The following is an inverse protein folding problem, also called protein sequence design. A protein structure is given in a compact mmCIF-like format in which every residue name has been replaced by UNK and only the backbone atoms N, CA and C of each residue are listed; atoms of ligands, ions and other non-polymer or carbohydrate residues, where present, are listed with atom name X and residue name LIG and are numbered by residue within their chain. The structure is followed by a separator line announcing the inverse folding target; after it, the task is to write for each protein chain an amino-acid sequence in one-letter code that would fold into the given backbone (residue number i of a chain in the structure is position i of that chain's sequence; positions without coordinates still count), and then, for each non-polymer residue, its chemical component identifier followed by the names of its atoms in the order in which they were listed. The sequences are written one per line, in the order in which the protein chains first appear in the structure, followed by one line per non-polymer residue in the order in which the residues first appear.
data_IF_842199810436
#
_entry.id   IF_842199810436
#
_cell.length_a   1.000
_cell.length_b   1.000
_cell.length_c   1.000
_cell.angle_alpha   90.00
_cell.angle_beta   90.00
_cell.angle_gamma   90.00
#
_symmetry.space_group_name_H-M   'P 1'
#
loop_
_entity.id
_entity.type
_entity.pdbx_description
1 polymer ?
#
# COMPACT_ATOMS: atom_id res chain seq x y z
N UNK A 1 -9.24 4.48 -1.04
CA UNK A 1 -9.46 2.79 -1.80
C UNK A 1 -8.52 2.04 -1.28
N UNK A 2 -8.78 0.73 -0.53
CA UNK A 2 -7.79 -0.08 0.19
C UNK A 2 -7.57 -0.68 -1.11
N UNK A 3 -6.62 -1.38 -1.18
CA UNK A 3 -5.63 -2.51 -2.42
C UNK A 3 -5.71 -3.92 -1.98
N UNK A 4 -7.10 -4.51 -2.92
CA UNK A 4 -7.42 -5.85 -2.83
C UNK A 4 -6.69 -6.75 -3.88
N UNK A 5 -5.81 -7.59 -2.90
CA UNK A 5 -4.80 -8.55 -3.12
C UNK A 5 -5.46 -9.79 -3.71
N UNK A 6 -6.57 -10.04 -3.09
CA UNK A 6 -7.40 -11.32 -3.88
C UNK A 6 -7.91 -11.02 -5.15
N UNK A 7 -8.78 -9.95 -5.27
CA UNK A 7 -9.26 -8.87 -6.93
C UNK A 7 -8.13 -8.69 -7.62
N UNK A 8 -7.08 -8.49 -7.53
CA UNK A 8 -5.88 -8.19 -7.94
C UNK A 8 -5.49 -9.33 -9.09
N UNK A 9 -5.01 -10.88 -8.40
CA UNK A 9 -4.40 -11.82 -8.54
C UNK A 9 -5.09 -12.54 -9.66
N UNK A 10 -6.83 -12.54 -9.23
CA UNK A 10 -7.82 -12.98 -9.98
C UNK A 10 -7.78 -12.29 -11.68
N UNK A 11 -7.80 -11.03 -11.82
CA UNK A 11 -7.98 -10.54 -12.76
C UNK A 11 -6.49 -10.63 -13.41
N UNK A 12 -5.31 -10.65 -12.93
CA UNK A 12 -4.03 -10.61 -13.14
C UNK A 12 -4.09 -12.62 -14.05
N UNK A 13 -4.46 -13.65 -13.64
CA UNK A 13 -4.49 -14.53 -13.39
C UNK A 13 -5.27 -15.18 -15.24
N UNK A 14 -6.46 -14.59 -15.33
CA UNK A 14 -7.53 -14.51 -15.83
C UNK A 14 -6.96 -13.79 -17.43
N UNK A 15 -6.38 -12.65 -16.72
CA UNK A 15 -5.91 -11.70 -18.30
C UNK A 15 -4.43 -12.62 -19.24
N UNK A 16 -3.41 -13.47 -18.02
CA UNK A 16 -2.55 -14.06 -18.51
C UNK A 16 -3.02 -15.41 -19.22
N UNK A 17 -4.33 -16.45 -18.55
CA UNK A 17 -4.55 -17.44 -19.32
C UNK A 17 -4.83 -17.01 -21.04
N UNK A 18 -5.83 -15.64 -20.81
CA UNK A 18 -6.14 -15.49 -22.15
C UNK A 18 -4.79 -15.00 -22.99
N UNK A 19 -4.20 -14.32 -22.89
CA UNK A 19 -2.70 -14.04 -23.40
C UNK A 19 -2.12 -15.44 -23.68
N UNK A 20 -1.71 -16.26 -22.73
CA UNK A 20 -0.98 -17.87 -23.24
C UNK A 20 -1.96 -18.28 -24.25
N UNK A 21 -3.28 -18.61 -24.10
CA UNK A 21 -4.20 -19.00 -25.03
C UNK A 21 -4.42 -18.39 -26.63
N UNK A 22 -4.09 -17.19 -26.87
CA UNK A 22 -3.58 -16.39 -27.67
C UNK A 22 -2.16 -16.99 -28.66
N UNK A 23 -1.14 -16.77 -27.31
CA UNK A 23 0.34 -17.19 -27.80
C UNK A 23 0.16 -19.06 -28.51
N UNK A 24 -0.69 -19.45 -27.80
CA UNK A 24 -0.69 -20.71 -28.43
C UNK A 24 -1.84 -20.75 -30.05
N UNK A 25 -2.66 -19.87 -29.83
CA UNK A 25 -3.24 -20.17 -31.10
C UNK A 25 -2.43 -19.17 -32.37
N UNK A 26 -1.49 -18.98 -31.88
CA UNK A 26 -0.38 -18.24 -32.49
C UNK A 26 0.46 -19.26 -33.56
N UNK A 27 0.61 -20.12 -32.36
CA UNK A 27 1.64 -21.32 -32.77
C UNK A 27 2.83 -21.08 -32.19
N UNK A 28 2.99 -19.78 -31.23
CA UNK A 28 4.47 -19.53 -30.34
C UNK A 28 4.45 -20.82 -29.31
N UNK A 29 6.27 -21.06 -29.33
CA UNK A 29 6.81 -22.16 -28.37
C UNK A 29 6.01 -22.21 -26.53
N UNK A 30 5.79 -23.55 -26.36
CA UNK A 30 5.59 -23.60 -25.28
C UNK A 30 6.63 -23.27 -24.18
N UNK A 31 7.67 -23.66 -24.58
CA UNK A 31 8.75 -23.28 -23.45
C UNK A 31 9.48 -21.26 -23.44
N UNK A 32 8.96 -21.00 -24.40
CA UNK A 32 8.69 -19.18 -25.07
C UNK A 32 7.70 -18.68 -23.93
N UNK A 33 6.30 -19.03 -23.68
CA UNK A 33 5.23 -19.01 -23.23
C UNK A 33 5.58 -19.23 -21.75
N UNK A 34 6.26 -19.84 -21.66
CA UNK A 34 6.29 -20.60 -20.11
C UNK A 34 7.33 -18.91 -19.31
N UNK A 35 8.81 -19.02 -20.38
CA UNK A 35 9.43 -17.65 -20.45
C UNK A 35 8.96 -16.63 -19.81
N UNK A 36 7.91 -16.54 -20.70
CA UNK A 36 7.13 -14.81 -20.36
C UNK A 36 6.54 -15.16 -19.29
N UNK A 37 5.64 -15.92 -18.74
CA UNK A 37 4.91 -16.53 -17.64
C UNK A 37 5.92 -16.04 -16.61
N UNK A 38 6.92 -16.78 -16.45
CA UNK A 38 7.57 -16.71 -15.22
C UNK A 38 8.27 -14.82 -14.91
N UNK A 39 8.75 -14.62 -16.29
CA UNK A 39 9.12 -13.32 -16.24
C UNK A 39 8.27 -12.53 -15.91
N UNK A 40 6.31 -12.18 -15.97
CA UNK A 40 5.48 -11.42 -15.84
C UNK A 40 4.92 -11.72 -14.30
N UNK A 41 4.92 -12.54 -14.07
CA UNK A 41 5.02 -13.65 -12.45
C UNK A 41 5.81 -12.57 -11.28
N UNK A 42 6.85 -12.25 -11.78
CA UNK A 42 7.94 -11.67 -11.01
C UNK A 42 7.69 -10.12 -11.37
N UNK A 43 7.23 -9.38 -11.95
CA UNK A 43 7.14 -8.33 -12.23
C UNK A 43 5.25 -8.07 -11.51
N UNK A 44 4.58 -9.14 -11.97
CA UNK A 44 3.55 -8.75 -11.06
C UNK A 44 3.62 -8.81 -9.39
N UNK A 45 4.63 -9.59 -8.91
CA UNK A 45 4.89 -10.01 -7.63
C UNK A 45 5.67 -8.59 -7.14
N UNK A 46 6.28 -8.26 -7.46
CA UNK A 46 7.17 -7.00 -7.53
C UNK A 46 6.54 -5.84 -7.30
N UNK A 47 5.19 -5.49 -8.49
CA UNK A 47 4.47 -4.78 -8.17
C UNK A 47 3.25 -4.82 -6.77
N UNK A 48 2.90 -5.91 -6.60
CA UNK A 48 2.18 -6.39 -5.14
C UNK A 48 2.74 -6.02 -4.12
N UNK A 49 4.21 -6.29 -3.68
CA UNK A 49 4.93 -5.95 -3.01
C UNK A 49 5.14 -4.26 -2.97
N UNK A 50 4.92 -3.25 -3.78
CA UNK A 50 5.08 -2.08 -3.73
C UNK A 50 3.66 -1.43 -3.57
N UNK A 51 2.47 -1.77 -4.07
CA UNK A 51 1.38 -1.60 -3.58
C UNK A 51 0.74 -1.77 -1.99
N UNK A 52 1.34 -3.30 -1.74
CA UNK A 52 1.45 -3.56 -0.27
C UNK A 52 2.25 -2.71 1.04
N UNK A 53 3.14 -2.35 0.21
CA UNK A 53 4.10 -1.36 1.31
C UNK A 53 3.77 0.30 1.03
N UNK A 54 2.99 0.77 -0.21
CA UNK A 54 2.42 1.95 -0.45
C UNK A 54 1.46 2.07 0.54
N UNK A 55 0.10 0.94 0.70
CA UNK A 55 -0.74 0.70 1.66
C UNK A 55 -0.20 1.44 3.38
N UNK A 56 0.40 -0.13 3.79
CA UNK A 56 1.45 -0.19 5.03
C UNK A 56 1.78 1.70 5.82
N UNK A 57 3.09 2.27 4.69
CA UNK A 57 3.46 3.21 5.00
C UNK A 57 2.21 4.29 5.21
N UNK A 58 1.18 4.73 3.91
CA UNK A 58 0.05 5.21 3.97
C UNK A 58 -0.66 5.30 4.92
N UNK A 59 -1.24 3.73 6.02
CA UNK A 59 -2.09 3.66 7.01
C UNK A 59 -0.63 4.47 8.23
N UNK A 60 0.46 4.16 7.86
CA UNK A 60 1.32 5.20 9.44
C UNK A 60 1.61 6.25 9.22
N UNK A 61 1.34 6.92 8.05
CA UNK A 61 1.38 8.71 8.30
C UNK A 61 -0.14 8.68 8.09
N UNK A 62 -1.28 8.19 8.43
CA UNK A 62 -2.63 8.81 8.42
C UNK A 62 -2.17 8.74 9.88
N UNK A 63 -2.02 7.56 10.85
CA UNK A 63 -1.86 7.47 12.45
C UNK A 63 -1.14 8.46 12.57
N UNK A 64 -0.06 8.75 11.90
CA UNK A 64 0.86 9.49 12.48
C UNK A 64 0.32 11.19 12.36
N UNK A 65 -0.90 11.44 11.50
CA UNK A 65 -1.56 12.67 11.15
C UNK A 65 -2.23 12.42 12.16
N UNK A 66 -3.14 11.86 12.72
CA UNK A 66 -4.24 11.70 13.71
C UNK A 66 -3.58 11.87 14.72
N UNK A 67 -2.23 11.22 15.14
CA UNK A 67 -1.65 12.00 16.71
C UNK A 67 -1.37 12.78 16.96
N UNK A 68 -1.03 13.85 15.71
CA UNK A 68 -0.70 15.06 15.70
C UNK A 68 -1.37 16.05 15.41
N UNK A 69 -2.78 15.87 15.73
CA UNK A 69 -3.69 16.73 15.92
C UNK A 69 -3.73 17.71 17.15
N UNK A 70 -2.64 18.49 17.38
CA UNK A 70 -2.41 19.49 18.35
C UNK A 70 -3.57 20.38 18.36
N UNK A 71 -4.42 20.50 19.53
CA UNK A 71 -5.37 21.68 19.42
C UNK A 71 -4.96 22.65 18.86
N UNK A 72 -5.84 23.62 17.87
CA UNK A 72 -4.86 24.65 17.48
C UNK A 72 -5.65 25.81 18.46
N UNK A 73 -3.98 25.80 19.14
CA UNK A 73 -3.74 27.41 20.06
C UNK A 73 -3.72 28.52 19.47
N UNK A 74 -5.12 29.06 19.49
CA UNK A 74 -5.67 30.31 19.08
C UNK A 74 -4.83 31.65 19.56
N UNK A 75 -4.61 31.57 20.62
CA UNK A 75 -3.88 32.94 21.33
C UNK A 75 -2.99 31.85 22.41
N UNK A 76 -2.10 32.93 22.87
CA UNK A 76 -0.72 32.56 23.55
C UNK A 76 -1.14 32.54 24.88
N UNK A 77 -2.69 32.67 25.23
CA UNK A 77 -2.85 32.10 26.48
C UNK A 77 -3.55 30.46 26.81
N UNK A 78 -4.49 29.93 25.39
CA UNK A 78 -4.07 28.68 25.63
C UNK A 78 -2.87 27.83 25.46
N UNK A 79 -1.56 28.75 25.10
CA UNK A 79 -0.35 27.71 24.89
C UNK A 79 -0.13 27.36 26.15
N UNK A 80 -0.42 28.73 27.23
CA UNK A 80 0.62 28.78 28.43
C UNK A 80 -0.59 27.65 29.08
N UNK A 81 -1.69 28.01 29.16
CA UNK A 81 -2.85 26.86 29.75
C UNK A 81 -2.06 25.22 29.74
N UNK A 82 -1.47 24.81 28.26
CA UNK A 82 -1.40 23.56 28.10
C UNK A 82 0.05 22.90 28.79
N UNK A 83 0.71 24.16 29.35
CA UNK A 83 2.29 24.12 29.98
C UNK A 83 2.10 23.90 31.23
N UNK A 84 0.81 23.14 31.77
CA UNK A 84 0.31 23.12 33.93
C UNK A 84 1.06 22.00 33.98
N UNK A 85 2.25 22.38 34.38
CA UNK A 85 3.20 21.46 35.12
C UNK A 85 2.97 20.38 36.52
N UNK A 86 2.55 19.58 36.23
CA UNK A 86 1.94 18.53 37.17
C UNK A 86 2.80 18.28 38.38
N UNK A 87 4.02 18.94 38.66
CA UNK A 87 5.45 18.66 39.37
C UNK A 87 4.77 19.67 40.57
N UNK A 88 4.32 20.94 39.93
CA UNK A 88 4.06 22.14 41.19
C UNK A 88 3.15 21.54 42.03
N UNK A 89 2.13 20.75 41.86
CA UNK A 89 1.10 20.27 42.28
C UNK A 89 1.51 19.07 43.56
N UNK A 90 2.48 18.70 43.79
CA UNK A 90 3.41 18.09 44.68
C UNK A 90 3.76 18.66 45.94
N UNK A 91 2.65 18.83 46.66
CA UNK A 91 3.20 18.90 48.38
C UNK A 91 3.22 17.89 49.16
#
# INVERSE_FOLDING_TARGET
MAYNKAKEEKKWRLWKEAEEKQLRNLGVNEDDIEKLRIHDWAIFNSDRRYYQRVQDTGTYLDELAEDTTQPEVKTVEDFLDSIENQCLYQI
#
